data_IF_121721155761
#
_entry.id   IF_121721155761
#
_cell.length_a   1.000
_cell.length_b   1.000
_cell.length_c   1.000
_cell.angle_alpha   90.00
_cell.angle_beta   90.00
_cell.angle_gamma   90.00
#
_symmetry.space_group_name_H-M   'P 1'
#
loop_
_entity.id
_entity.type
_entity.pdbx_description
1 polymer ?
#
# COMPACT_ATOMS: atom_id res chain seq x y z
N UNK A 1 -24.66 -4.84 -22.63
CA UNK A 1 -23.74 -3.69 -22.61
C UNK A 1 -23.04 -3.51 -23.75
N UNK A 2 -22.62 -1.84 -23.68
CA UNK A 2 -21.82 -1.98 -24.95
C UNK A 2 -20.38 -2.15 -24.35
N UNK A 3 -19.15 -3.09 -25.17
CA UNK A 3 -18.03 -3.17 -24.69
C UNK A 3 -17.09 -1.92 -24.71
N UNK A 4 -16.18 -1.68 -24.07
CA UNK A 4 -15.86 -0.26 -23.95
C UNK A 4 -14.68 -0.18 -25.40
N UNK A 5 -13.93 0.83 -25.30
CA UNK A 5 -12.86 1.11 -26.44
C UNK A 5 -12.31 1.01 -25.98
N UNK A 6 -11.10 0.22 -27.30
CA UNK A 6 -9.63 -0.04 -26.46
C UNK A 6 -8.90 1.72 -26.36
N UNK A 7 -8.29 1.78 -25.16
CA UNK A 7 -7.96 3.06 -24.83
C UNK A 7 -8.67 4.48 -24.32
N UNK A 8 -9.77 3.78 -24.10
CA UNK A 8 -10.71 4.95 -23.25
C UNK A 8 -10.80 4.95 -21.59
N UNK A 9 -10.69 6.27 -21.63
CA UNK A 9 -10.03 6.94 -20.64
C UNK A 9 -11.33 5.86 -18.93
N UNK A 10 -10.69 5.61 -18.05
CA UNK A 10 -11.30 5.59 -16.94
C UNK A 10 -11.88 6.89 -16.27
N UNK A 11 -12.95 7.06 -15.88
CA UNK A 11 -14.09 8.03 -15.55
C UNK A 11 -14.27 7.74 -14.05
N UNK A 12 -14.69 6.56 -13.78
CA UNK A 12 -15.16 6.11 -12.54
C UNK A 12 -14.45 4.76 -12.04
N UNK A 13 -14.05 4.17 -10.83
CA UNK A 13 -13.67 3.00 -10.29
C UNK A 13 -14.98 2.75 -9.05
N UNK A 14 -15.15 1.65 -9.23
CA UNK A 14 -16.33 1.14 -8.10
C UNK A 14 -15.24 -0.53 -7.37
N UNK A 15 -16.00 0.12 -6.15
CA UNK A 15 -15.57 -1.41 -5.27
C UNK A 15 -16.50 -2.00 -4.69
N UNK A 16 -16.32 -3.58 -5.21
CA UNK A 16 -17.46 -3.97 -3.89
C UNK A 16 -16.30 -5.47 -3.29
N UNK A 17 -16.63 -5.37 -1.69
CA UNK A 17 -15.81 -6.01 -1.43
C UNK A 17 -16.92 -7.41 -0.56
N UNK A 18 -17.10 -8.15 -0.33
CA UNK A 18 -17.38 -9.38 0.14
C UNK A 18 -16.67 -10.05 1.04
N UNK A 19 -16.73 -11.02 2.50
CA UNK A 19 -15.64 -11.82 3.27
C UNK A 19 -17.24 -13.67 3.07
N UNK A 20 -16.59 -14.23 2.88
CA UNK A 20 -16.94 -15.70 2.49
C UNK A 20 -18.01 -15.96 3.74
N UNK A 21 -17.53 -15.76 5.35
CA UNK A 21 -19.10 -15.81 5.95
C UNK A 21 -19.87 -14.69 6.02
N UNK A 22 -19.92 -14.02 5.98
CA UNK A 22 -20.84 -12.70 6.49
C UNK A 22 -21.49 -12.10 4.80
N UNK A 23 -20.81 -12.58 3.88
CA UNK A 23 -21.20 -11.79 2.13
C UNK A 23 -20.87 -10.72 1.93
N UNK A 24 -21.66 -9.91 1.26
CA UNK A 24 -21.18 -8.20 0.96
C UNK A 24 -20.92 -7.45 1.96
N UNK A 25 -19.67 -6.63 2.10
CA UNK A 25 -19.68 -5.77 3.34
C UNK A 25 -19.34 -4.71 2.79
N UNK A 26 -19.18 -4.45 1.19
CA UNK A 26 -18.96 -2.82 0.96
C UNK A 26 -19.48 -2.93 -1.08
N UNK A 27 -20.33 -1.87 -1.17
CA UNK A 27 -20.49 -1.62 -2.37
C UNK A 27 -20.56 0.30 -2.46
N UNK A 28 -19.54 0.68 -3.32
CA UNK A 28 -19.56 1.95 -3.86
C UNK A 28 -18.43 2.62 -4.56
N UNK A 29 -18.82 3.75 -4.45
CA UNK A 29 -17.70 4.14 -6.14
C UNK A 29 -16.56 5.04 -5.44
N UNK A 30 -15.23 4.70 -5.60
CA UNK A 30 -14.03 5.71 -5.28
C UNK A 30 -14.18 6.67 -5.48
N UNK A 31 -13.80 7.82 -4.68
CA UNK A 31 -13.81 9.47 -4.88
C UNK A 31 -12.77 9.46 -6.39
N UNK A 32 -12.95 10.55 -6.86
CA UNK A 32 -11.83 10.33 -7.99
C UNK A 32 -10.56 11.56 -7.27
N UNK A 33 -9.43 10.97 -6.90
CA UNK A 33 -8.03 12.30 -6.44
C UNK A 33 -6.87 12.14 -7.45
N UNK A 34 -6.47 12.89 -7.41
CA UNK A 34 -5.29 13.16 -7.60
C UNK A 34 -4.47 12.21 -8.79
N UNK A 35 -3.76 12.71 -10.10
CA UNK A 35 -3.11 11.57 -10.80
C UNK A 35 -1.67 11.26 -10.07
N UNK A 36 -1.31 11.99 -9.03
CA UNK A 36 0.14 11.23 -7.78
C UNK A 36 -0.58 10.49 -6.93
N UNK A 37 -1.64 10.76 -6.81
CA UNK A 37 -2.39 9.45 -5.19
C UNK A 37 -3.47 8.65 -5.71
N UNK A 38 -3.83 8.74 -6.55
CA UNK A 38 -5.33 8.04 -7.11
C UNK A 38 -6.59 8.59 -6.14
N UNK A 39 -7.44 8.23 -6.39
CA UNK A 39 -9.01 7.69 -5.60
C UNK A 39 -8.42 6.48 -4.31
N UNK A 40 -9.08 6.64 -3.40
CA UNK A 40 -9.17 5.97 -2.38
C UNK A 40 -10.59 6.12 -1.39
N UNK A 41 -10.98 4.91 -0.93
CA UNK A 41 -11.94 4.30 -0.61
C UNK A 41 -11.40 3.12 1.21
N UNK A 42 -12.26 3.81 2.09
CA UNK A 42 -12.02 2.85 3.26
C UNK A 42 -12.81 1.68 3.58
N UNK A 43 -13.50 0.72 4.03
CA UNK A 43 -14.57 -0.01 4.34
C UNK A 43 -13.93 -1.10 5.03
N UNK A 44 -14.65 -1.46 6.61
CA UNK A 44 -14.61 -2.31 7.67
C UNK A 44 -15.14 -3.34 6.86
N UNK A 45 -13.79 -4.99 7.18
CA UNK A 45 -14.11 -6.32 6.70
C UNK A 45 -13.48 -6.88 7.85
N UNK A 46 -14.14 -7.78 8.28
CA UNK A 46 -14.27 -9.01 9.69
C UNK A 46 -13.07 -9.84 9.05
N UNK A 47 -12.56 -10.69 10.06
CA UNK A 47 -11.42 -11.86 9.89
C UNK A 47 -11.53 -12.97 8.93
N UNK A 48 -11.56 -13.16 8.00
CA UNK A 48 -11.22 -14.71 7.49
C UNK A 48 -10.89 -14.31 5.70
N UNK A 49 -11.31 -15.52 5.06
CA UNK A 49 -11.62 -15.35 3.70
C UNK A 49 -12.21 -13.69 2.95
N UNK A 50 -11.68 -12.97 2.06
CA UNK A 50 -12.70 -11.75 1.77
C UNK A 50 -12.08 -11.70 0.09
N UNK A 51 -12.48 -11.22 -0.07
CA UNK A 51 -12.50 -10.82 -1.76
C UNK A 51 -13.15 -9.61 -2.12
N UNK A 52 -11.99 -8.54 -2.46
CA UNK A 52 -12.42 -7.16 -3.28
C UNK A 52 -12.54 -7.42 -4.67
N UNK A 53 -13.49 -6.85 -5.83
CA UNK A 53 -13.58 -6.67 -7.24
C UNK A 53 -13.33 -5.24 -7.10
N UNK A 54 -12.95 -4.56 -7.98
CA UNK A 54 -12.52 -3.63 -8.55
C UNK A 54 -13.01 -3.17 -9.94
N UNK A 55 -13.92 -2.47 -10.39
CA UNK A 55 -14.03 -2.55 -12.11
C UNK A 55 -14.15 -0.90 -12.62
N UNK A 56 -13.31 -0.36 -13.19
CA UNK A 56 -12.90 0.58 -14.04
C UNK A 56 -13.83 0.48 -15.12
N UNK A 57 -14.62 1.93 -15.29
CA UNK A 57 -16.02 2.01 -15.51
C UNK A 57 -15.54 3.10 -16.90
N UNK A 58 -15.52 3.27 -18.20
CA UNK A 58 -14.99 4.06 -19.40
C UNK A 58 -16.60 5.50 -19.27
N UNK A 59 -15.89 6.54 -20.15
CA UNK A 59 -16.93 7.38 -20.44
C UNK A 59 -17.90 6.92 -21.16
N UNK A 60 -18.45 5.65 -21.52
CA UNK A 60 -19.42 5.20 -22.31
C UNK A 60 -19.77 4.69 -21.39
N UNK A 61 -19.92 4.38 -19.88
CA UNK A 61 -20.41 3.65 -18.99
C UNK A 61 -20.21 2.08 -18.95
N UNK A 62 -19.26 1.51 -19.65
CA UNK A 62 -18.66 0.30 -20.19
C UNK A 62 -17.59 0.05 -19.05
N UNK A 63 -17.34 -0.78 -18.44
CA UNK A 63 -16.34 -1.57 -17.78
C UNK A 63 -15.07 -1.53 -18.92
N UNK A 64 -14.26 -0.83 -18.76
CA UNK A 64 -12.86 -0.64 -19.41
C UNK A 64 -12.18 -1.66 -19.02
N UNK A 65 -12.00 -1.99 -17.59
CA UNK A 65 -11.31 -2.87 -16.87
C UNK A 65 -11.41 -3.45 -15.32
N UNK A 66 -11.03 -4.76 -15.56
CA UNK A 66 -11.48 -4.94 -13.71
C UNK A 66 -10.76 -6.26 -13.33
N UNK A 67 -10.45 -5.81 -11.84
CA UNK A 67 -9.89 -6.88 -11.31
C UNK A 67 -10.27 -7.59 -9.55
N UNK A 68 -9.71 -8.79 -9.40
CA UNK A 68 -10.47 -9.41 -8.41
C UNK A 68 -8.70 -9.84 -7.36
N UNK A 69 -9.16 -9.10 -6.14
CA UNK A 69 -8.30 -9.29 -5.31
C UNK A 69 -8.55 -10.04 -3.83
N UNK A 70 -7.90 -11.44 -4.02
CA UNK A 70 -8.59 -12.50 -2.75
C UNK A 70 -7.98 -12.35 -1.61
N UNK A 71 -8.44 -11.69 -0.09
CA UNK A 71 -7.58 -10.89 0.80
C UNK A 71 -7.65 -12.54 1.54
N UNK A 72 -6.44 -12.50 2.53
CA UNK A 72 -6.75 -13.52 4.04
C UNK A 72 -6.51 -12.29 5.13
N UNK A 73 -7.91 -12.01 6.01
CA UNK A 73 -7.74 -11.02 6.86
C UNK A 73 -7.48 -11.31 8.08
N UNK A 74 -6.61 -11.39 8.68
CA UNK A 74 -5.57 -12.01 10.28
C UNK A 74 -6.40 -11.93 11.61
N UNK A 75 -6.61 -12.95 12.40
CA UNK A 75 -7.86 -12.30 13.51
C UNK A 75 -6.57 -12.04 14.41
N UNK A 76 -6.71 -10.22 14.56
CA UNK A 76 -6.02 -10.14 15.31
C UNK A 76 -5.91 -10.59 17.32
N UNK A 77 -7.01 -11.01 17.34
CA UNK A 77 -7.35 -11.06 18.40
C UNK A 77 -6.63 -12.56 18.91
N UNK A 78 -6.53 -13.37 17.56
CA UNK A 78 -5.99 -14.47 17.70
C UNK A 78 -4.06 -14.73 17.63
N UNK A 79 -3.62 -13.66 16.79
CA UNK A 79 -2.36 -13.34 16.37
C UNK A 79 -1.64 -12.54 16.85
N UNK A 80 -0.83 -12.80 17.91
CA UNK A 80 -0.39 -11.82 18.81
C UNK A 80 0.44 -10.85 17.89
N UNK A 81 1.35 -11.44 17.00
CA UNK A 81 2.00 -10.82 15.82
C UNK A 81 1.48 -10.59 15.14
N UNK A 82 1.56 -9.37 14.30
CA UNK A 82 1.28 -8.89 13.06
C UNK A 82 1.75 -8.08 12.22
N UNK A 83 1.76 -8.26 11.12
CA UNK A 83 2.69 -7.13 9.81
C UNK A 83 1.56 -7.07 8.59
N UNK A 84 0.64 -5.43 9.13
CA UNK A 84 -0.52 -5.21 8.05
C UNK A 84 0.38 -4.49 6.36
N UNK A 85 -0.39 -4.59 5.46
CA UNK A 85 -0.11 -3.66 4.46
C UNK A 85 0.88 -2.64 3.87
N UNK A 86 1.55 -2.92 3.84
CA UNK A 86 2.31 -1.03 3.98
C UNK A 86 2.10 -0.10 2.77
N UNK A 87 2.10 1.35 2.82
CA UNK A 87 2.16 2.30 2.59
C UNK A 87 2.75 3.24 1.94
N UNK A 88 3.20 3.07 0.63
CA UNK A 88 4.28 3.95 0.23
C UNK A 88 3.47 5.38 -0.37
N UNK A 89 4.28 6.46 0.04
CA UNK A 89 3.84 8.16 0.03
C UNK A 89 5.00 8.86 -0.83
N UNK A 90 4.95 9.48 -1.53
CA UNK A 90 5.98 10.15 -2.68
C UNK A 90 5.82 11.64 -2.43
N UNK A 91 7.33 11.66 -2.31
CA UNK A 91 7.22 13.83 -2.19
C UNK A 91 8.56 13.97 -3.12
N UNK A 92 8.39 15.97 -3.16
CA UNK A 92 9.65 15.75 -4.71
C UNK A 92 10.56 16.37 -4.08
N UNK A 93 10.52 16.89 -2.49
CA UNK A 93 11.32 17.63 -1.70
C UNK A 93 11.29 17.05 -0.43
N UNK A 94 12.33 17.29 0.52
CA UNK A 94 12.63 16.79 1.86
C UNK A 94 11.22 17.00 2.72
N UNK A 95 11.28 18.98 2.55
CA UNK A 95 9.79 19.95 3.00
C UNK A 95 8.47 18.80 2.74
N UNK A 96 7.99 18.75 1.72
CA UNK A 96 7.29 18.08 1.09
C UNK A 96 6.78 16.23 2.07
N UNK A 97 8.11 16.10 2.20
CA UNK A 97 8.61 14.55 3.15
C UNK A 97 8.25 14.97 4.27
N UNK A 98 8.73 15.66 5.01
CA UNK A 98 7.98 16.17 6.33
C UNK A 98 6.80 16.59 6.98
N UNK A 99 6.07 17.11 5.69
CA UNK A 99 4.42 17.67 5.80
C UNK A 99 3.93 16.27 5.55
N UNK A 100 4.23 15.16 4.90
CA UNK A 100 3.52 13.73 4.45
C UNK A 100 4.07 12.85 6.11
N UNK A 101 4.89 13.23 6.29
CA UNK A 101 5.37 12.50 7.79
C UNK A 101 4.43 13.30 9.13
N UNK A 102 4.01 14.31 8.96
CA UNK A 102 3.07 14.95 9.91
C UNK A 102 1.67 14.16 10.03
N UNK A 103 1.14 14.39 8.57
CA UNK A 103 -0.25 14.34 8.14
C UNK A 103 -0.61 12.82 8.26
N UNK A 104 -1.34 12.54 9.07
CA UNK A 104 -1.73 11.47 9.87
C UNK A 104 -2.22 10.29 8.59
N UNK A 105 -3.60 10.85 8.07
CA UNK A 105 -4.60 10.49 6.71
C UNK A 105 -3.55 10.94 5.75
N UNK A 106 -2.23 11.36 5.71
CA UNK A 106 -1.67 11.82 4.40
C UNK A 106 -2.00 10.67 3.69
N UNK A 107 -2.43 10.96 1.98
CA UNK A 107 -2.83 10.01 1.03
C UNK A 107 -1.90 9.11 0.40
N UNK A 108 -1.75 7.48 0.14
CA UNK A 108 -0.65 6.85 -0.29
C UNK A 108 -0.43 7.15 -1.67
N UNK A 109 0.49 6.79 -2.50
CA UNK A 109 0.65 6.90 -3.57
C UNK A 109 0.36 5.34 -4.52
N UNK A 110 -0.33 4.96 -5.84
CA UNK A 110 -0.82 4.30 -6.54
C UNK A 110 0.34 3.66 -7.40
N UNK A 111 1.66 4.48 -7.64
CA UNK A 111 2.65 3.83 -8.49
C UNK A 111 3.23 2.83 -7.22
N UNK A 112 4.75 2.24 -8.10
CA UNK A 112 5.79 1.13 -7.62
C UNK A 112 7.08 1.84 -8.25
N UNK A 113 7.12 3.08 -8.96
CA UNK A 113 8.15 3.11 -9.57
C UNK A 113 8.37 4.88 -9.08
N UNK A 114 9.33 5.13 -8.79
CA UNK A 114 10.19 6.76 -7.98
C UNK A 114 11.35 6.58 -8.72
N UNK A 115 11.96 8.15 -9.18
CA UNK A 115 12.40 8.60 -8.91
C UNK A 115 13.78 8.90 -8.41
N UNK A 116 14.81 8.48 -8.48
CA UNK A 116 15.79 9.23 -7.40
C UNK A 116 15.94 10.32 -6.96
N UNK A 117 15.66 10.97 -7.59
CA UNK A 117 15.38 12.54 -7.12
C UNK A 117 14.44 13.03 -6.15
N UNK A 118 13.14 11.65 -6.10
CA UNK A 118 12.29 11.75 -4.86
C UNK A 118 12.76 11.19 -3.70
N UNK A 119 11.66 11.59 -3.02
CA UNK A 119 12.03 11.04 -1.50
C UNK A 119 10.67 10.06 -1.00
N UNK A 120 11.03 9.44 -0.72
CA UNK A 120 10.19 7.77 -0.27
C UNK A 120 9.62 7.70 1.18
N UNK A 121 8.81 7.86 1.88
CA UNK A 121 8.25 7.18 3.03
C UNK A 121 7.46 6.15 2.52
N UNK A 122 7.74 4.66 3.84
CA UNK A 122 6.79 3.81 3.85
C UNK A 122 6.17 3.76 4.78
N UNK A 123 5.06 3.30 5.70
CA UNK A 123 3.85 3.34 6.41
C UNK A 123 3.61 1.63 6.63
N UNK A 124 3.50 1.61 7.92
CA UNK A 124 2.86 0.33 7.91
C UNK A 124 2.64 0.21 9.35
N UNK A 125 1.40 -1.04 9.68
CA UNK A 125 0.88 -1.17 11.17
C UNK A 125 1.57 -2.47 11.32
N UNK A 126 2.18 -2.64 12.31
CA UNK A 126 2.61 -3.45 13.22
C UNK A 126 2.41 -3.93 14.32
N UNK A 127 2.23 -4.95 14.74
CA UNK A 127 1.22 -5.07 16.25
C UNK A 127 2.21 -6.50 16.96
N UNK A 128 2.08 -6.88 18.28
CA UNK A 128 2.90 -7.39 19.01
C UNK A 128 4.53 -7.70 19.17
N UNK A 129 5.41 -6.49 18.38
CA UNK A 129 6.52 -6.53 18.22
C UNK A 129 6.81 -5.16 18.27
N UNK A 130 8.17 -4.67 18.35
CA UNK A 130 8.83 -3.61 17.46
C UNK A 130 9.57 -3.93 16.28
N UNK A 131 9.10 -3.54 14.64
CA UNK A 131 9.57 -3.76 13.82
C UNK A 131 10.82 -3.70 13.28
N UNK A 132 11.99 -4.83 12.86
CA UNK A 132 12.46 -4.71 12.20
C UNK A 132 12.47 -4.23 10.11
N UNK A 133 12.67 -3.27 9.89
CA UNK A 133 12.54 -2.90 8.26
C UNK A 133 13.56 -2.96 7.38
N UNK A 134 13.98 -3.56 6.73
CA UNK A 134 15.11 -3.25 5.85
C UNK A 134 15.15 -3.25 4.39
N UNK A 135 16.10 -2.88 4.22
CA UNK A 135 16.38 -2.77 2.59
C UNK A 135 16.54 -4.21 1.97
N UNK A 136 16.56 -4.04 0.72
CA UNK A 136 16.87 -5.91 0.02
C UNK A 136 16.92 -5.66 -1.08
N UNK A 137 18.09 -6.37 -1.46
CA UNK A 137 17.90 -6.55 -3.27
C UNK A 137 16.66 -7.01 -3.32
N UNK A 138 16.76 -6.87 -5.08
CA UNK A 138 15.48 -8.07 -6.23
C UNK A 138 15.61 -9.73 -5.87
N UNK A 139 16.82 -10.28 -5.27
CA UNK A 139 17.13 -11.34 -5.11
C UNK A 139 16.66 -11.48 -3.61
N UNK A 140 16.00 -10.53 -2.88
CA UNK A 140 15.75 -11.38 -0.80
C UNK A 140 17.26 -10.95 -0.74
N UNK A 141 18.19 -10.56 -1.05
CA UNK A 141 19.84 -10.42 0.04
C UNK A 141 19.68 -8.91 0.94
N UNK A 142 19.68 -8.63 1.65
CA UNK A 142 20.01 -7.70 3.03
C UNK A 142 20.99 -6.85 2.10
N UNK A 143 20.14 -5.60 1.93
CA UNK A 143 21.39 -4.53 1.75
C UNK A 143 21.12 -4.01 2.82
N UNK A 144 20.43 -2.96 3.54
CA UNK A 144 20.80 -2.28 4.85
C UNK A 144 19.52 -2.22 5.71
N UNK A 145 19.88 -2.23 7.27
CA UNK A 145 18.50 -1.45 8.12
C UNK A 145 18.15 -0.44 7.83
N UNK A 146 16.59 0.47 7.44
CA UNK A 146 16.71 1.47 8.00
C UNK A 146 15.77 1.93 9.11
N UNK A 147 15.38 3.16 9.47
CA UNK A 147 15.39 4.05 10.69
C UNK A 147 14.16 3.56 10.85
N UNK A 148 13.35 2.99 11.21
CA UNK A 148 12.15 2.80 11.86
C UNK A 148 11.90 4.27 13.10
N UNK A 149 10.79 4.93 12.89
CA UNK A 149 9.99 5.82 13.42
C UNK A 149 8.64 5.29 13.45
N UNK A 150 7.96 6.24 14.92
CA UNK A 150 6.60 5.94 15.17
C UNK A 150 5.84 6.92 13.91
N UNK A 151 4.78 6.30 13.53
CA UNK A 151 4.00 7.03 13.02
C UNK A 151 3.21 8.20 13.48
N UNK A 152 3.02 9.42 12.82
CA UNK A 152 1.82 10.70 13.75
C UNK A 152 1.09 9.85 14.00
N UNK A 153 0.36 10.92 15.65
CA UNK A 153 -1.05 10.01 16.09
C UNK A 153 -1.95 10.54 14.90
N UNK A 154 -2.97 9.69 15.32
CA UNK A 154 -4.18 9.30 14.96
C UNK A 154 -4.10 8.77 13.22
N UNK A 155 -2.75 8.21 13.12
CA UNK A 155 -2.29 7.31 11.56
C UNK A 155 -2.98 6.02 11.81
N UNK A 156 -3.79 5.35 10.63
CA UNK A 156 -3.86 4.05 10.55
C UNK A 156 -2.52 3.06 10.90
N UNK A 157 -1.62 3.90 10.60
CA UNK A 157 -0.71 2.84 10.97
C UNK A 157 0.03 3.13 12.24
N UNK A 158 0.67 2.24 12.50
CA UNK A 158 1.75 2.55 13.86
C UNK A 158 3.29 2.59 13.41
N UNK A 159 4.21 2.28 12.59
CA UNK A 159 5.80 3.15 12.25
C UNK A 159 5.52 3.35 11.01
N UNK A 160 6.65 4.10 10.54
CA UNK A 160 7.11 4.73 9.11
C UNK A 160 8.66 5.13 9.14
N UNK A 161 8.86 4.68 8.28
CA UNK A 161 10.59 4.77 7.60
C UNK A 161 10.75 5.74 6.30
N UNK A 162 11.82 6.23 6.21
CA UNK A 162 12.26 6.82 5.23
C UNK A 162 13.09 5.89 4.36
N UNK A 163 12.86 5.87 2.83
CA UNK A 163 13.43 4.80 2.07
C UNK A 163 14.66 5.53 1.58
N UNK A 164 15.93 5.31 1.40
CA UNK A 164 16.96 5.92 1.04
C UNK A 164 17.04 5.61 -0.75
N UNK A 165 16.15 5.90 -1.57
CA UNK A 165 15.71 5.73 -3.33
C UNK A 165 16.85 6.84 -3.97
N UNK A 166 17.46 7.61 -3.12
CA UNK A 166 18.43 8.65 -4.11
C UNK A 166 19.64 7.98 -4.08
N UNK A 167 19.97 6.75 -3.37
CA UNK A 167 21.40 6.20 -2.67
C UNK A 167 21.51 5.10 -3.75
N UNK A 168 20.41 4.67 -4.33
CA UNK A 168 20.09 3.22 -4.56
C UNK A 168 20.54 3.47 -6.38
N UNK A 169 21.17 2.36 -6.87
CA UNK A 169 21.03 2.69 -8.56
C UNK A 169 19.86 2.08 -9.15
N UNK A 170 19.32 2.53 -10.53
CA UNK A 170 18.27 1.73 -10.99
C UNK A 170 17.94 0.79 -10.99
N UNK A 171 16.79 0.03 -11.07
CA UNK A 171 16.78 -1.02 -10.49
C UNK A 171 15.10 -1.51 -9.61
N UNK A 172 15.01 -2.68 -9.32
CA UNK A 172 14.16 -3.49 -8.39
C UNK A 172 14.33 -3.84 -7.19
N UNK A 173 13.74 -3.44 -6.34
CA UNK A 173 14.20 -3.19 -4.85
C UNK A 173 13.00 -3.67 -4.11
N UNK A 174 13.89 -4.36 -3.05
CA UNK A 174 12.37 -4.93 -2.12
C UNK A 174 12.61 -4.24 -0.08
N UNK A 175 11.41 -4.10 0.14
CA UNK A 175 11.21 -3.55 1.53
C UNK A 175 10.97 -4.59 2.53
N UNK A 176 11.47 -4.98 3.16
CA UNK A 176 10.79 -5.91 4.13
C UNK A 176 10.58 -5.41 5.56
N UNK A 177 9.67 -5.42 5.78
CA UNK A 177 8.81 -5.06 7.30
C UNK A 177 8.68 -6.66 7.88
N UNK A 178 9.56 -7.03 9.15
CA UNK A 178 9.15 -8.13 10.52
C UNK A 178 8.46 -7.35 11.62
N UNK A 179 7.71 -8.21 12.45
CA UNK A 179 7.22 -8.49 13.55
C UNK A 179 7.95 -8.86 14.74
N UNK A 180 9.81 -7.73 14.85
CA UNK A 180 10.26 -8.70 15.41
C UNK A 180 11.76 -8.97 14.84
N UNK A 181 12.64 -9.73 15.00
CA UNK A 181 13.58 -9.90 14.29
C UNK A 181 13.88 -11.74 14.61
N UNK A 182 13.15 -12.61 15.23
CA UNK A 182 12.88 -13.80 15.34
C UNK A 182 12.38 -13.94 13.58
N UNK A 183 13.64 -15.30 13.18
CA UNK A 183 13.64 -15.86 11.69
C UNK A 183 12.00 -16.37 11.02
N UNK A 184 11.31 -16.67 11.90
CA UNK A 184 9.70 -17.38 11.95
C UNK A 184 8.53 -15.91 12.37
N UNK A 185 9.00 -14.30 12.50
CA UNK A 185 8.14 -13.36 12.88
C UNK A 185 7.72 -13.46 11.17
N UNK A 186 6.17 -12.94 11.74
CA UNK A 186 5.34 -12.47 10.02
C UNK A 186 6.09 -11.06 9.65
N UNK A 187 6.12 -11.87 8.50
CA UNK A 187 6.71 -10.56 7.52
C UNK A 187 5.94 -10.04 6.02
N UNK A 188 6.43 -9.27 5.93
CA UNK A 188 5.78 -8.30 4.54
C UNK A 188 6.82 -7.87 3.49
N UNK A 189 6.84 -8.87 2.19
CA UNK A 189 7.81 -7.66 0.96
C UNK A 189 7.07 -6.74 0.56
N UNK A 190 7.23 -5.30 0.37
CA UNK A 190 7.11 -4.51 -0.65
C UNK A 190 8.04 -3.87 -1.94
N UNK A 191 7.70 -4.43 -2.98
CA UNK A 191 8.58 -4.37 -4.02
C UNK A 191 8.35 -2.69 -4.67
N UNK A 192 9.91 -1.97 -4.66
CA UNK A 192 9.74 -0.85 -5.43
C UNK A 192 10.74 -0.14 -6.41
N UNK A 193 10.66 -0.06 -7.46
CA UNK A 193 11.17 0.41 -8.50
C UNK A 193 11.63 1.88 -8.46
N UNK A 194 13.56 1.69 -8.65
CA UNK A 194 13.92 3.00 -9.06
C UNK A 194 14.21 3.51 -10.18
N UNK A 195 13.66 4.30 -10.74
CA UNK A 195 14.17 4.50 -11.85
C UNK A 195 14.61 5.90 -11.96
N UNK A 196 15.46 5.95 -13.03
CA UNK A 196 16.16 7.26 -13.69
C UNK A 196 16.06 8.56 -13.11
#
# INVERSE_FOLDING_TARGET
GVPARVGEAVTQVTVMAANEAEGPLYRGKVPAGSATTGGQTTFLVTPGAAQVRLSAEGASGGVVDSDVLELAVPDFTKDPMSVGTPALFRARTQRDLQVIAGTPDAQPTATRAFSRTEKLLLRVAVTGAEPSIRLMSRTGDPMSPLVVRRAPEGSPFSHEVEVPIASLPTGDFLIEVRAGEAADAPRRLTGVKVAS
#
